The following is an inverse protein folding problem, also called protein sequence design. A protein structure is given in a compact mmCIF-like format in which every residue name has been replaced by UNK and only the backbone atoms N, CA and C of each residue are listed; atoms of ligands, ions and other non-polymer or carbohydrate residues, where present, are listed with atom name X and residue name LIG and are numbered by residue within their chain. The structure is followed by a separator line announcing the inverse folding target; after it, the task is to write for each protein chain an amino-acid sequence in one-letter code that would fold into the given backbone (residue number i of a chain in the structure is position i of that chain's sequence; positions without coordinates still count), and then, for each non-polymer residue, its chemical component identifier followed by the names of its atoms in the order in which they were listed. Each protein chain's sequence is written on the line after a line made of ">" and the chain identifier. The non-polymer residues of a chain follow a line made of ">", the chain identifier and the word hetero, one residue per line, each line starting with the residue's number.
data_IF_990046290753
#
_entry.id   IF_990046290753
#
_cell.length_a   1.000
_cell.length_b   1.000
_cell.length_c   1.000
_cell.angle_alpha   90.00
_cell.angle_beta   90.00
_cell.angle_gamma   90.00
#
_symmetry.space_group_name_H-M   'P 1'
#
loop_
_entity.id
_entity.type
_entity.pdbx_description
1 polymer ?
#
# COMPACT_ATOMS: atom_id res chain seq x y z
N UNK A 1 32.22 27.71 1.26
CA UNK A 1 31.13 26.51 2.05
C UNK A 1 31.88 25.08 1.42
N UNK A 2 33.33 25.08 1.74
CA UNK A 2 33.83 23.49 1.83
C UNK A 2 33.02 22.47 1.54
N UNK A 3 32.65 21.36 0.45
CA UNK A 3 32.57 20.13 0.55
C UNK A 3 32.89 19.58 1.93
N UNK A 4 31.39 19.18 2.95
CA UNK A 4 32.11 18.14 3.50
C UNK A 4 32.10 17.21 3.07
N UNK A 5 33.41 16.12 3.61
CA UNK A 5 33.54 14.66 3.07
C UNK A 5 33.08 13.76 3.53
N UNK A 6 31.88 13.57 2.69
CA UNK A 6 30.71 12.70 2.97
C UNK A 6 31.54 11.56 2.66
N UNK A 7 31.77 9.98 3.74
CA UNK A 7 33.04 9.17 3.77
C UNK A 7 32.18 8.56 3.00
N UNK A 8 33.62 7.85 2.09
CA UNK A 8 33.25 6.62 1.34
C UNK A 8 33.07 6.03 1.95
N UNK A 9 32.62 5.32 2.99
CA UNK A 9 32.34 4.31 3.99
C UNK A 9 31.52 3.08 2.93
N UNK A 10 32.00 1.96 3.37
CA UNK A 10 30.63 0.90 3.00
C UNK A 10 29.86 1.13 4.02
N UNK A 11 28.46 0.75 3.74
CA UNK A 11 26.61 0.74 4.31
C UNK A 11 26.68 0.75 6.08
N UNK A 12 28.06 0.18 6.48
CA UNK A 12 28.56 -0.38 7.98
C UNK A 12 28.63 1.09 8.68
N UNK A 13 27.46 1.08 9.47
CA UNK A 13 27.60 2.09 10.29
C UNK A 13 27.83 0.87 11.64
N UNK A 14 29.50 0.83 12.39
CA UNK A 14 29.22 0.14 13.60
C UNK A 14 28.43 -1.21 14.03
N UNK A 15 28.25 -1.56 12.96
CA UNK A 15 27.49 -3.03 12.93
C UNK A 15 25.96 -2.35 13.06
N UNK A 16 25.40 -1.17 12.43
CA UNK A 16 23.89 -1.03 12.23
C UNK A 16 23.97 -0.99 10.95
N UNK A 17 23.00 -1.62 9.84
CA UNK A 17 22.52 -1.65 8.35
C UNK A 17 21.22 -0.82 8.65
N UNK A 18 21.19 0.54 7.48
CA UNK A 18 20.39 0.70 7.01
C UNK A 18 19.34 0.26 6.41
N UNK A 19 19.53 -1.26 5.85
CA UNK A 19 18.67 -2.27 4.87
C UNK A 19 17.10 -2.82 6.18
N UNK A 20 18.08 -3.18 6.92
CA UNK A 20 18.22 -4.45 8.41
C UNK A 20 16.81 -3.51 9.12
N UNK A 21 17.19 -2.00 8.99
CA UNK A 21 16.19 -1.04 9.86
C UNK A 21 14.88 -0.82 9.46
N UNK A 22 15.07 -0.84 7.86
CA UNK A 22 13.99 -0.74 7.03
C UNK A 22 13.13 -1.72 7.09
N UNK A 23 13.76 -3.07 6.67
CA UNK A 23 13.19 -4.34 7.08
C UNK A 23 12.28 -4.61 8.58
N UNK A 24 12.76 -4.44 9.80
CA UNK A 24 12.60 -4.22 11.14
C UNK A 24 11.21 -3.29 11.19
N UNK A 25 11.48 -1.87 10.69
CA UNK A 25 10.51 -1.24 10.49
C UNK A 25 9.08 -2.00 9.79
N UNK A 26 9.08 -2.79 8.34
CA UNK A 26 8.08 -3.03 8.21
C UNK A 26 7.55 -4.08 8.69
N UNK A 27 8.32 -5.33 8.96
CA UNK A 27 8.27 -6.38 10.38
C UNK A 27 7.50 -5.81 11.27
N UNK A 28 7.37 -4.45 11.80
CA UNK A 28 6.97 -3.82 12.91
C UNK A 28 5.41 -3.25 12.67
N UNK A 29 5.39 -2.99 11.34
CA UNK A 29 4.06 -2.83 10.76
C UNK A 29 3.26 -3.51 10.86
N UNK A 30 3.33 -4.26 9.99
CA UNK A 30 2.74 -5.33 8.83
C UNK A 30 2.55 -6.54 9.70
N UNK A 31 3.58 -7.18 10.45
CA UNK A 31 3.13 -7.99 11.07
C UNK A 31 2.61 -7.93 13.11
N UNK A 32 3.72 -6.92 13.59
CA UNK A 32 2.79 -6.57 14.89
C UNK A 32 2.02 -5.51 15.03
N UNK A 33 1.49 -4.43 14.14
CA UNK A 33 1.04 -3.83 14.24
C UNK A 33 1.20 -2.39 15.11
N UNK A 34 3.12 -2.43 15.36
CA UNK A 34 3.80 -1.28 16.11
C UNK A 34 3.85 0.03 15.33
N UNK A 35 3.35 0.51 15.20
CA UNK A 35 3.50 1.67 14.14
C UNK A 35 4.06 3.08 15.05
N UNK A 36 4.38 3.33 15.77
CA UNK A 36 5.32 4.05 16.08
C UNK A 36 6.46 3.93 16.37
N UNK A 37 6.78 2.37 16.79
CA UNK A 37 8.39 1.73 16.77
C UNK A 37 8.71 1.59 15.22
N UNK A 38 7.80 0.93 14.26
CA UNK A 38 8.21 1.29 12.66
C UNK A 38 8.25 2.36 12.21
N UNK A 39 8.12 3.47 13.01
CA UNK A 39 7.86 4.88 12.31
C UNK A 39 9.70 5.41 12.79
N UNK A 40 9.78 4.83 14.47
CA UNK A 40 11.07 5.05 14.48
C UNK A 40 12.61 4.35 13.71
N UNK A 41 11.84 3.18 13.75
CA UNK A 41 13.21 2.62 13.20
C UNK A 41 13.15 3.18 11.69
N UNK A 42 11.89 3.06 10.27
CA UNK A 42 12.14 4.16 9.44
C UNK A 42 12.87 4.89 9.13
N UNK A 43 13.28 6.01 10.43
CA UNK A 43 13.32 7.23 10.62
C UNK A 43 15.12 6.99 11.12
N UNK A 44 15.26 6.36 11.72
CA UNK A 44 16.75 5.71 11.94
C UNK A 44 17.21 5.77 10.42
N UNK A 45 16.78 4.64 9.72
CA UNK A 45 17.18 4.02 8.50
C UNK A 45 17.04 5.85 7.65
N UNK A 46 16.33 6.44 7.50
CA UNK A 46 16.84 7.25 6.78
C UNK A 46 17.31 8.52 7.12
N UNK A 47 17.09 8.70 7.88
CA UNK A 47 18.80 9.41 8.54
C UNK A 47 20.18 8.80 8.38
N UNK A 48 20.24 7.76 8.31
CA UNK A 48 21.70 6.75 8.28
C UNK A 48 21.83 7.11 6.57
N UNK A 49 20.66 7.33 5.98
CA UNK A 49 20.76 6.95 4.16
C UNK A 49 20.99 8.52 4.17
N UNK A 50 20.81 9.30 4.38
CA UNK A 50 21.16 11.09 4.30
C UNK A 50 22.51 11.50 4.79
N UNK A 51 22.65 10.91 6.12
CA UNK A 51 24.29 11.16 6.52
C UNK A 51 25.23 10.05 5.78
N UNK A 52 24.88 9.22 5.22
CA UNK A 52 25.43 8.48 3.92
C UNK A 52 25.87 9.51 2.31
N UNK A 53 25.00 10.46 2.40
CA UNK A 53 25.16 11.19 1.42
C UNK A 53 23.98 10.13 0.00
N UNK A 54 23.54 9.57 0.65
CA UNK A 54 22.94 8.44 -0.72
C UNK A 54 21.67 9.06 -1.11
N UNK A 55 21.08 10.14 -0.43
CA UNK A 55 19.95 10.70 -1.41
C UNK A 55 19.74 12.03 -2.80
N UNK A 56 21.60 11.79 -2.98
CA UNK A 56 21.74 12.76 -4.22
C UNK A 56 22.75 11.83 -4.71
N UNK A 57 22.56 12.26 -5.93
CA UNK A 57 23.57 11.62 -7.14
C UNK A 57 24.95 12.50 -7.29
N UNK A 58 25.12 13.29 -6.26
CA UNK A 58 26.62 14.03 -6.19
C UNK A 58 27.51 13.45 -6.20
N UNK A 59 28.30 12.67 -7.39
CA UNK A 59 29.54 11.97 -7.11
C UNK A 59 31.02 12.39 -6.92
N UNK A 60 31.43 12.31 -5.70
CA UNK A 60 32.77 13.02 -5.61
C UNK A 60 34.01 12.24 -6.29
N UNK A 61 34.63 12.65 -7.08
CA UNK A 61 36.29 11.72 -7.25
C UNK A 61 36.52 10.64 -6.66
N UNK A 62 36.24 10.85 -5.00
CA UNK A 62 36.63 9.82 -4.14
C UNK A 62 36.13 8.97 -4.18
N UNK A 63 34.59 9.15 -4.58
CA UNK A 63 33.32 7.83 -4.30
C UNK A 63 33.42 7.26 -5.25
N UNK A 64 33.81 8.02 -6.55
CA UNK A 64 33.88 7.06 -7.82
C UNK A 64 35.26 6.12 -8.05
N UNK A 65 36.35 6.46 -6.97
CA UNK A 65 37.39 5.24 -6.84
C UNK A 65 37.21 4.34 -6.07
N UNK A 66 36.42 4.70 -4.93
CA UNK A 66 35.73 3.75 -4.01
C UNK A 66 35.04 2.59 -4.02
N UNK A 67 33.35 3.24 -4.65
CA UNK A 67 32.37 2.19 -4.80
C UNK A 67 32.54 1.60 -5.77
N UNK A 68 32.19 0.60 -5.78
CA UNK A 68 32.02 -0.68 -7.09
C UNK A 68 30.49 -0.08 -8.06
N UNK A 69 30.75 -0.47 -9.08
CA UNK A 69 28.92 -0.55 -10.21
C UNK A 69 28.07 -0.79 -9.14
N UNK A 70 28.07 -2.04 -8.15
CA UNK A 70 27.42 -2.99 -7.56
C UNK A 70 26.99 -2.12 -6.48
N UNK A 71 27.94 -1.52 -5.37
CA UNK A 71 27.46 -0.40 -4.46
C UNK A 71 26.93 0.49 -4.65
N UNK A 72 26.73 1.13 -6.19
CA UNK A 72 25.99 2.09 -6.61
C UNK A 72 24.72 2.16 -6.89
N UNK A 73 24.24 0.51 -7.57
CA UNK A 73 23.31 -0.07 -7.40
C UNK A 73 22.38 -0.26 -6.06
N UNK A 74 23.21 -1.08 -4.84
CA UNK A 74 22.90 -1.19 -3.93
C UNK A 74 22.21 0.22 -3.03
N UNK A 75 22.76 1.06 -3.33
CA UNK A 75 22.58 2.20 -2.51
C UNK A 75 21.41 2.91 -3.31
N UNK A 76 21.29 2.91 -4.55
CA UNK A 76 20.53 3.52 -4.96
C UNK A 76 18.57 2.71 -4.98
N UNK A 77 18.58 1.44 -4.74
CA UNK A 77 17.73 0.66 -4.47
C UNK A 77 17.15 0.98 -3.25
N UNK A 78 18.48 0.85 -2.09
CA UNK A 78 17.98 1.48 -0.55
C UNK A 78 17.54 2.60 -0.27
N UNK A 79 17.77 3.70 -1.04
CA UNK A 79 16.96 5.11 -1.43
C UNK A 79 15.96 5.08 -1.90
N UNK A 80 15.78 3.91 -2.85
CA UNK A 80 14.23 4.18 -3.59
C UNK A 80 13.42 3.43 -2.71
N UNK A 81 13.73 2.49 -2.13
CA UNK A 81 12.85 1.17 -0.93
C UNK A 81 12.37 2.19 0.05
N UNK A 82 13.59 3.12 0.90
CA UNK A 82 13.30 3.68 1.67
C UNK A 82 11.99 5.14 1.58
N UNK A 83 12.25 5.80 -0.12
CA UNK A 83 11.47 6.41 0.10
C UNK A 83 9.92 6.01 -0.39
N UNK A 84 9.98 4.84 -1.11
CA UNK A 84 8.60 4.07 -1.28
C UNK A 84 8.24 3.74 0.21
N UNK A 85 8.52 3.10 1.03
CA UNK A 85 8.27 2.33 2.38
C UNK A 85 7.89 4.34 3.44
N UNK A 86 8.17 4.94 2.83
CA UNK A 86 8.05 6.42 3.79
C UNK A 86 6.83 6.89 2.96
N UNK A 87 6.44 7.07 1.79
CA UNK A 87 5.26 7.26 1.57
C UNK A 87 4.25 6.26 1.80
N UNK A 88 4.35 4.94 1.85
CA UNK A 88 3.40 3.98 2.12
C UNK A 88 3.13 3.76 3.68
N UNK A 89 3.97 3.93 4.70
CA UNK A 89 3.70 4.31 6.11
C UNK A 89 2.95 5.94 6.43
N UNK A 90 3.72 6.83 5.58
CA UNK A 90 2.72 7.82 5.79
C UNK A 90 1.38 8.19 5.26
N UNK A 91 0.82 7.34 3.96
CA UNK A 91 -0.46 7.37 3.66
C UNK A 91 -1.45 6.70 4.98
N UNK A 92 -0.30 5.82 5.49
CA UNK A 92 -1.83 4.79 6.58
C UNK A 92 -1.82 5.23 7.68
N UNK A 93 -0.80 5.67 8.01
CA UNK A 93 -0.58 6.34 9.62
C UNK A 93 -0.86 7.77 9.25
N UNK A 94 -1.47 8.46 8.43
CA UNK A 94 -1.63 9.91 8.18
C UNK A 94 -1.19 10.66 8.83
N UNK A 95 1.14 10.39 8.86
CA UNK A 95 2.01 11.21 9.18
C UNK A 95 2.84 12.02 7.99
N UNK A 96 3.05 13.34 8.21
CA UNK A 96 4.16 13.39 7.37
C UNK A 96 5.02 12.87 7.01
N UNK A 97 5.32 12.74 5.47
CA UNK A 97 6.81 11.92 5.36
C UNK A 97 8.01 12.63 4.74
N UNK A 98 8.95 12.04 5.71
CA UNK A 98 10.04 12.94 5.64
C UNK A 98 11.00 12.74 4.06
N UNK A 99 10.98 12.07 3.49
CA UNK A 99 11.70 12.02 2.49
C UNK A 99 10.70 13.03 1.02
N UNK A 100 11.24 14.37 0.98
CA UNK A 100 10.43 14.58 -0.18
C UNK A 100 11.00 14.88 -1.41
N UNK A 101 10.32 14.81 -2.52
CA UNK A 101 10.80 15.00 -3.82
C UNK A 101 12.08 15.99 -3.90
N UNK A 102 11.45 16.91 -3.46
CA UNK A 102 12.07 18.59 -3.68
C UNK A 102 13.48 18.36 -3.14
N UNK A 103 13.83 17.38 -2.34
CA UNK A 103 15.16 17.17 -1.22
C UNK A 103 15.96 16.51 -1.60
N UNK A 104 15.52 15.49 -2.50
CA UNK A 104 16.34 14.32 -3.45
C UNK A 104 16.91 14.36 -4.38
N UNK A 105 17.54 13.72 -5.14
CA UNK A 105 18.47 13.57 -6.40
C UNK A 105 19.08 12.13 -7.11
N UNK A 106 18.24 11.50 -6.97
CA UNK A 106 18.52 10.39 -7.49
C UNK A 106 17.65 9.52 -8.42
N UNK A 107 18.26 9.22 -9.87
CA UNK A 107 17.80 8.63 -10.74
C UNK A 107 16.80 7.38 -10.45
N UNK A 108 15.72 6.98 -11.05
CA UNK A 108 15.37 5.90 -10.77
C UNK A 108 15.65 4.90 -12.45
N UNK A 109 17.00 5.01 -12.12
CA UNK A 109 17.65 4.12 -13.69
C UNK A 109 18.36 2.70 -12.90
N UNK A 110 17.54 1.31 -12.86
CA UNK A 110 18.13 0.62 -12.36
C UNK A 110 18.90 -0.20 -13.36
N UNK A 111 20.65 -0.47 -13.47
CA UNK A 111 21.33 -0.90 -14.28
C UNK A 111 21.83 -2.18 -14.82
N UNK A 112 20.79 -3.23 -13.85
CA UNK A 112 20.85 -4.52 -14.06
C UNK A 112 19.51 -5.02 -13.90
N UNK A 113 19.84 -6.59 -14.50
CA UNK A 113 18.28 -7.78 -14.42
C UNK A 113 18.23 -8.46 -13.18
N UNK A 114 18.65 -8.54 -11.97
CA UNK A 114 18.93 -8.81 -11.19
C UNK A 114 17.26 -9.53 -10.58
N UNK A 115 16.91 -10.57 -10.86
CA UNK A 115 15.60 -11.47 -10.35
C UNK A 115 14.70 -10.91 -11.38
N UNK A 116 14.90 -9.86 -12.44
CA UNK A 116 14.05 -9.58 -13.57
C UNK A 116 13.52 -10.51 -14.63
N UNK A 117 14.47 -11.78 -14.83
CA UNK A 117 14.29 -13.01 -15.46
C UNK A 117 13.94 -14.28 -14.91
N UNK A 118 14.50 -14.66 -13.41
CA UNK A 118 14.39 -15.69 -12.70
C UNK A 118 13.15 -15.90 -12.62
N UNK A 119 13.04 -17.39 -12.38
CA UNK A 119 11.86 -17.79 -12.43
C UNK A 119 11.01 -17.71 -11.27
N UNK A 120 9.73 -17.34 -11.50
CA UNK A 120 8.82 -17.12 -10.16
C UNK A 120 8.63 -18.38 -9.51
N UNK A 121 9.30 -18.31 -7.94
CA UNK A 121 9.05 -19.29 -6.97
C UNK A 121 7.42 -18.85 -6.63
N UNK A 122 6.47 -19.34 -6.09
CA UNK A 122 5.55 -19.19 -5.07
C UNK A 122 5.60 -18.77 -3.63
N UNK A 123 7.22 -19.19 -3.08
CA UNK A 123 7.34 -19.54 -1.66
C UNK A 123 6.62 -18.51 -1.10
N UNK A 124 7.07 -17.71 -0.46
CA UNK A 124 6.42 -16.27 -0.35
C UNK A 124 5.11 -15.98 -0.13
N UNK A 125 4.39 -16.59 -1.25
CA UNK A 125 2.95 -16.32 -1.81
C UNK A 125 1.74 -17.81 -2.09
N UNK A 126 2.48 -18.52 -1.27
CA UNK A 126 1.54 -19.83 -1.54
C UNK A 126 1.87 -20.98 -0.54
N UNK A 127 0.61 -21.57 0.04
CA UNK A 127 0.92 -22.60 1.24
C UNK A 127 2.24 -23.95 0.84
N UNK A 128 2.45 -24.28 -0.20
CA UNK A 128 3.15 -24.57 -1.30
C UNK A 128 4.08 -24.32 -2.42
N UNK A 129 5.11 -24.47 -2.33
CA UNK A 129 6.19 -24.23 -3.26
C UNK A 129 5.91 -24.57 -4.87
N UNK A 130 4.94 -23.54 -5.68
CA UNK A 130 4.98 -23.78 -7.20
C UNK A 130 5.80 -23.21 -8.15
N UNK A 131 6.65 -24.28 -8.38
CA UNK A 131 7.52 -22.95 -9.37
C UNK A 131 6.41 -23.02 -10.76
N UNK A 132 6.34 -21.42 -11.01
CA UNK A 132 5.59 -21.30 -11.93
C UNK A 132 6.71 -20.73 -13.22
N UNK A 133 6.26 -21.34 -14.46
CA UNK A 133 7.23 -20.90 -15.78
C UNK A 133 7.20 -19.73 -16.07
N UNK A 134 7.32 -18.59 -15.24
CA UNK A 134 7.66 -17.39 -15.74
C UNK A 134 8.54 -16.41 -15.03
N UNK A 135 9.05 -15.27 -15.56
CA UNK A 135 9.80 -14.43 -14.98
C UNK A 135 9.06 -13.97 -14.21
N UNK A 136 9.86 -13.09 -13.22
CA UNK A 136 9.84 -12.48 -11.96
C UNK A 136 9.51 -11.43 -11.64
N UNK A 137 9.97 -10.14 -13.08
CA UNK A 137 9.78 -9.20 -13.13
C UNK A 137 10.09 -8.29 -12.16
N UNK A 138 10.78 -8.34 -11.22
CA UNK A 138 10.90 -7.49 -9.52
C UNK A 138 11.23 -6.02 -10.43
N UNK A 139 12.58 -6.12 -10.84
CA UNK A 139 13.05 -4.62 -11.19
C UNK A 139 12.44 -4.03 -11.91
N UNK A 140 11.30 -4.33 -12.83
CA UNK A 140 10.97 -3.22 -13.80
C UNK A 140 9.54 -3.27 -12.77
N UNK A 141 8.92 -4.30 -11.83
CA UNK A 141 7.89 -3.46 -10.89
C UNK A 141 8.23 -1.83 -9.87
N UNK A 142 9.53 -2.45 -8.91
CA UNK A 142 9.99 -2.01 -8.53
C UNK A 142 10.27 -0.48 -9.16
N UNK A 143 10.37 -0.41 -10.23
CA UNK A 143 10.74 0.89 -10.59
C UNK A 143 9.67 1.46 -10.96
N UNK A 144 8.50 0.93 -11.50
CA UNK A 144 7.07 1.73 -11.39
C UNK A 144 7.12 1.74 -10.14
N UNK A 145 6.50 1.43 -9.16
CA UNK A 145 6.28 1.82 -7.93
C UNK A 145 7.46 2.60 -7.70
N UNK A 146 8.44 3.00 -7.82
CA UNK A 146 9.41 4.24 -7.52
C UNK A 146 8.53 4.94 -7.90
N UNK A 147 8.34 5.31 -8.87
CA UNK A 147 7.99 6.31 -10.37
C UNK A 147 6.36 6.69 -9.43
N UNK A 148 5.42 5.67 -9.40
CA UNK A 148 4.20 5.77 -8.41
C UNK A 148 4.17 6.59 -6.84
N UNK A 149 5.24 6.18 -6.68
CA UNK A 149 5.48 6.96 -5.34
C UNK A 149 6.05 8.48 -5.00
N UNK A 150 6.81 9.46 -6.28
CA UNK A 150 6.61 10.16 -6.45
C UNK A 150 5.34 11.19 -6.72
N UNK A 151 4.33 10.00 -7.16
CA UNK A 151 2.81 10.90 -7.14
C UNK A 151 2.08 10.56 -5.86
N UNK A 152 2.75 9.65 -5.38
CA UNK A 152 1.85 10.00 -3.80
C UNK A 152 2.74 10.82 -3.04
N UNK A 153 3.69 11.17 -3.09
CA UNK A 153 4.41 12.20 -2.56
C UNK A 153 3.95 13.88 -3.26
N UNK A 154 3.37 13.58 -4.11
CA UNK A 154 2.86 15.06 -4.54
C UNK A 154 1.30 14.70 -3.85
N UNK A 155 0.50 13.71 -3.46
CA UNK A 155 -0.69 13.77 -3.23
C UNK A 155 -0.48 13.77 -1.88
N UNK A 156 0.33 13.07 -0.92
CA UNK A 156 0.30 13.49 0.17
C UNK A 156 0.66 15.66 0.48
N UNK A 157 1.47 16.00 -0.06
CA UNK A 157 2.07 17.30 0.12
C UNK A 157 1.02 18.29 -0.26
N UNK A 158 0.15 17.38 -1.86
CA UNK A 158 -0.83 18.75 -2.46
C UNK A 158 -2.45 19.04 -1.76
N UNK A 159 -2.73 17.94 -1.34
CA UNK A 159 -4.07 17.26 -0.94
C UNK A 159 -3.91 16.74 0.49
N UNK A 160 -3.50 16.59 1.50
CA UNK A 160 -3.60 16.22 2.50
C UNK A 160 -2.84 16.76 3.56
N UNK A 161 -1.94 17.80 2.86
CA UNK A 161 -0.88 18.62 4.08
C UNK A 161 -2.08 19.10 5.14
N UNK A 162 -1.51 19.74 6.25
CA UNK A 162 -2.12 20.57 7.13
C UNK A 162 -2.48 21.63 6.73
N UNK A 163 -1.98 22.56 5.62
CA UNK A 163 -2.46 24.03 5.09
C UNK A 163 -3.05 23.82 4.07
N UNK A 164 -3.41 22.90 3.55
CA UNK A 164 -4.50 22.58 2.72
C UNK A 164 -5.90 22.99 2.92
N UNK A 165 -6.25 22.97 4.22
CA UNK A 165 -7.35 23.66 4.97
C UNK A 165 -7.89 25.27 4.30
N UNK A 166 -6.65 25.83 4.32
CA UNK A 166 -6.45 27.19 3.89
C UNK A 166 -6.21 27.56 2.50
N UNK A 167 -6.57 26.64 1.27
CA UNK A 167 -6.31 26.75 0.14
C UNK A 167 -7.70 26.78 -0.57
N UNK A 168 -8.02 27.56 -1.56
CA UNK A 168 -8.79 27.43 -1.92
C UNK A 168 -9.52 26.27 -2.56
N UNK A 169 -10.85 25.62 -2.48
CA UNK A 169 -11.94 24.78 -3.16
C UNK A 169 -10.92 24.35 -4.67
N UNK A 170 -11.20 25.49 -5.50
CA UNK A 170 -10.47 25.35 -7.17
C UNK A 170 -9.38 25.24 -6.97
N UNK A 171 -8.33 25.84 -6.37
CA UNK A 171 -6.65 24.94 -6.11
C UNK A 171 -6.44 23.36 -5.98
N UNK A 172 -7.60 23.26 -5.14
CA UNK A 172 -7.40 21.78 -4.72
C UNK A 172 -8.28 21.18 -5.73
N UNK A 173 -9.14 21.30 -6.51
CA UNK A 173 -9.78 20.75 -7.59
C UNK A 173 -8.79 20.49 -8.62
N UNK A 174 -8.12 21.77 -8.98
CA UNK A 174 -7.18 21.59 -10.46
C UNK A 174 -5.63 20.86 -9.86
N UNK A 175 -5.43 20.77 -8.65
CA UNK A 175 -4.38 19.96 -7.99
C UNK A 175 -4.78 18.40 -8.13
N UNK A 176 -5.92 17.89 -7.66
CA UNK A 176 -6.67 16.96 -7.75
C UNK A 176 -6.39 16.37 -9.51
N UNK A 177 -7.30 17.28 -10.20
CA UNK A 177 -7.32 16.70 -11.47
C UNK A 177 -5.43 16.74 -12.61
N UNK A 178 -4.80 17.43 -12.02
CA UNK A 178 -3.43 17.28 -12.54
C UNK A 178 -2.55 15.97 -12.03
N UNK A 179 -3.08 15.61 -10.63
CA UNK A 179 -2.33 14.15 -9.95
C UNK A 179 -3.25 12.99 -10.77
N UNK A 180 -4.65 13.76 -11.28
CA UNK A 180 -5.30 12.31 -11.68
C UNK A 180 -4.41 11.91 -12.91
N UNK A 181 -4.45 13.08 -13.94
CA UNK A 181 -3.68 12.84 -15.27
C UNK A 181 -2.76 12.47 -14.93
N UNK A 182 -0.85 12.29 -14.19
CA UNK A 182 0.00 12.05 -14.09
C UNK A 182 0.00 10.47 -13.65
N UNK A 183 -1.19 10.02 -12.53
CA UNK A 183 -1.67 8.31 -12.56
C UNK A 183 -1.82 8.27 -13.88
N UNK A 184 -3.32 8.65 -14.52
CA UNK A 184 -3.27 7.79 -15.66
C UNK A 184 -1.99 7.49 -16.87
N UNK A 185 -1.51 8.51 -17.12
CA UNK A 185 -0.32 8.61 -17.65
C UNK A 185 0.44 7.59 -17.26
N UNK A 186 0.55 7.83 -16.24
CA UNK A 186 2.09 6.62 -15.42
C UNK A 186 1.19 4.70 -15.79
N UNK A 187 -0.12 5.18 -16.06
CA UNK A 187 -0.82 3.56 -16.05
C UNK A 187 -0.42 3.53 -18.06
N UNK A 188 -0.29 4.48 -18.71
CA UNK A 188 -0.54 4.22 -20.10
C UNK A 188 1.06 4.21 -20.53
N UNK A 189 1.69 4.41 -19.90
CA UNK A 189 3.48 4.20 -20.01
C UNK A 189 4.18 3.45 -19.29
N UNK A 190 2.93 1.97 -18.58
CA UNK A 190 3.11 0.84 -18.15
C UNK A 190 3.79 0.07 -19.05
N UNK A 191 4.93 -0.22 -18.95
CA UNK A 191 5.58 -1.72 -19.82
C UNK A 191 4.80 -2.74 -20.20
N UNK A 192 4.51 -3.31 -21.37
CA UNK A 192 3.45 -4.37 -21.92
C UNK A 192 3.63 -5.27 -21.08
N UNK A 193 4.58 -6.13 -20.44
CA UNK A 193 4.90 -7.30 -19.31
C UNK A 193 4.52 -6.69 -18.19
N UNK A 194 4.02 -5.66 -18.33
CA UNK A 194 3.10 -5.44 -16.64
C UNK A 194 2.26 -5.41 -16.62
N UNK A 195 1.40 -4.50 -17.94
CA UNK A 195 0.03 -3.98 -18.54
C UNK A 195 -1.00 -5.29 -18.19
N UNK A 196 -1.47 -5.34 -16.95
CA UNK A 196 -2.63 -6.05 -17.00
C UNK A 196 -4.09 -5.81 -18.02
N UNK A 197 -4.26 -6.76 -18.62
CA UNK A 197 -5.18 -6.73 -19.27
C UNK A 197 -6.07 -7.77 -18.37
N UNK A 198 -7.70 -7.58 -18.37
CA UNK A 198 -7.95 -8.48 -17.23
C UNK A 198 -9.10 -9.63 -18.22
N UNK A 199 -9.59 -8.93 -19.38
CA UNK A 199 -10.46 -9.55 -20.41
C UNK A 199 -9.90 -10.44 -21.70
N UNK A 200 -8.81 -10.72 -21.68
CA UNK A 200 -8.24 -11.82 -22.38
C UNK A 200 -7.71 -13.13 -21.90
N UNK A 201 -7.77 -14.24 -22.38
CA UNK A 201 -7.34 -15.33 -22.33
C UNK A 201 -5.98 -15.98 -22.30
N UNK A 202 -5.42 -14.81 -22.80
CA UNK A 202 -3.59 -15.18 -23.40
C UNK A 202 -3.06 -13.66 -22.54
N UNK A 203 -3.33 -13.55 -21.11
CA UNK A 203 -2.64 -12.47 -20.68
C UNK A 203 -1.19 -12.97 -20.15
N UNK A 204 0.02 -12.30 -19.77
CA UNK A 204 1.09 -12.83 -19.33
C UNK A 204 0.60 -13.15 -18.43
N UNK A 205 1.79 -14.13 -17.81
CA UNK A 205 1.46 -14.50 -16.14
C UNK A 205 1.66 -13.87 -14.83
N UNK A 206 0.54 -13.02 -14.44
CA UNK A 206 0.70 -12.03 -13.24
C UNK A 206 1.11 -12.50 -12.35
N UNK A 207 2.38 -11.68 -11.88
CA UNK A 207 3.35 -11.79 -10.73
C UNK A 207 2.12 -11.12 -9.36
N UNK A 208 2.49 -11.47 -8.07
CA UNK A 208 1.66 -10.99 -7.14
C UNK A 208 1.98 -9.84 -6.67
N UNK A 209 3.46 -9.63 -6.95
CA UNK A 209 3.97 -7.71 -7.06
C UNK A 209 3.16 -7.07 -7.59
N UNK A 210 3.17 -7.64 -9.61
CA UNK A 210 2.34 -6.88 -10.37
C UNK A 210 1.13 -6.36 -9.96
N UNK A 211 0.11 -7.37 -9.01
CA UNK A 211 -1.23 -7.45 -8.78
C UNK A 211 -1.05 -6.56 -7.73
N UNK A 212 -0.04 -6.18 -6.99
CA UNK A 212 0.54 -5.11 -5.59
C UNK A 212 0.36 -3.99 -6.16
N UNK A 213 1.26 -3.94 -7.00
CA UNK A 213 1.42 -2.37 -7.97
C UNK A 213 -0.16 -1.66 -8.14
N UNK A 214 -0.82 -2.76 -9.23
CA UNK A 214 -2.04 -2.05 -9.20
C UNK A 214 -3.19 -1.97 -8.41
N UNK A 215 -3.20 -2.46 -7.75
CA UNK A 215 -3.80 -2.19 -6.34
C UNK A 215 -3.34 -1.08 -5.44
N UNK A 216 -2.17 -0.79 -5.21
CA UNK A 216 -1.41 0.57 -5.12
C UNK A 216 -2.13 1.53 -5.80
N UNK A 217 -1.79 1.61 -7.29
CA UNK A 217 -2.41 1.98 -7.76
C UNK A 217 -4.19 2.98 -8.05
N UNK A 218 -4.76 2.05 -7.58
CA UNK A 218 -6.16 2.15 -7.20
C UNK A 218 -6.40 2.58 -6.38
N UNK A 219 -5.59 2.52 -4.89
CA UNK A 219 -5.58 2.95 -3.90
C UNK A 219 -5.49 4.31 -3.88
N UNK A 220 -4.28 5.07 -4.55
CA UNK A 220 -4.12 6.32 -5.09
C UNK A 220 -5.32 7.07 -5.45
N UNK A 221 -6.17 6.41 -6.47
CA UNK A 221 -7.08 7.02 -7.14
C UNK A 221 -8.64 7.66 -6.34
N UNK A 222 -8.72 6.42 -5.36
CA UNK A 222 -9.59 6.57 -4.53
C UNK A 222 -9.23 7.54 -3.04
N UNK A 223 -7.97 7.70 -3.25
CA UNK A 223 -7.31 8.43 -2.11
C UNK A 223 -7.68 10.22 -2.91
N UNK A 224 -6.83 10.28 -3.60
CA UNK A 224 -7.14 11.31 -4.86
C UNK A 224 -8.15 12.46 -4.58
N UNK A 225 -9.55 11.22 -4.80
CA UNK A 225 -10.88 11.81 -4.82
C UNK A 225 -11.58 11.81 -3.85
N UNK A 226 -11.38 10.91 -2.92
CA UNK A 226 -11.76 10.97 -1.11
C UNK A 226 -11.91 11.97 -0.48
N UNK A 227 -11.62 13.00 -0.54
CA UNK A 227 -11.81 14.68 -0.03
C UNK A 227 -12.93 15.49 -0.50
N UNK A 228 -13.34 15.04 -1.43
CA UNK A 228 -14.47 15.68 -2.46
C UNK A 228 -15.93 15.45 -2.79
N UNK A 229 -15.45 14.16 -1.88
CA UNK A 229 -16.69 13.43 -1.71
C UNK A 229 -17.55 14.07 -0.21
N UNK A 230 -18.90 13.32 -0.29
CA UNK A 230 -19.59 14.76 0.99
C UNK A 230 -19.77 14.20 2.39
N UNK A 231 -18.43 13.44 2.18
CA UNK A 231 -17.77 12.69 3.87
C UNK A 231 -16.43 13.52 3.85
N UNK A 232 -15.77 14.08 3.25
CA UNK A 232 -14.08 14.32 2.94
C UNK A 232 -13.99 15.80 3.51
N UNK A 233 -12.64 16.02 3.87
CA UNK A 233 -12.75 17.51 4.63
C UNK A 233 -12.34 18.77 4.08
N UNK A 234 -13.05 18.49 2.46
CA UNK A 234 -12.77 20.12 1.74
C UNK A 234 -14.66 19.29 1.31
N UNK A 235 -15.39 20.61 1.57
CA UNK A 235 -16.52 21.03 1.15
C UNK A 235 -16.83 21.16 -0.57
N UNK A 236 -17.05 20.12 -0.92
CA UNK A 236 -16.93 20.29 -2.38
C UNK A 236 -18.17 21.23 -2.69
N UNK A 237 -18.17 22.18 -3.67
CA UNK A 237 -18.90 23.73 -3.38
C UNK A 237 -20.00 22.67 -5.24
N UNK A 238 -19.99 21.78 -5.11
CA UNK A 238 -21.15 21.46 -6.25
C UNK A 238 -21.69 19.93 -6.07
N UNK A 239 -22.82 19.75 -6.21
CA UNK A 239 -23.22 17.89 -6.13
C UNK A 239 -22.60 17.50 -7.20
N UNK A 240 -22.41 17.80 -8.88
CA UNK A 240 -21.56 17.52 -10.13
C UNK A 240 -20.58 16.73 -9.53
N UNK A 241 -19.27 18.01 -9.03
CA UNK A 241 -17.94 17.19 -8.33
C UNK A 241 -18.23 15.88 -7.66
N UNK A 242 -19.18 16.07 -6.26
CA UNK A 242 -19.05 15.41 -5.42
C UNK A 242 -19.54 13.73 -6.34
N UNK A 243 -20.61 13.39 -6.84
CA UNK A 243 -20.67 12.50 -8.11
C UNK A 243 -19.83 12.25 -8.93
N UNK A 244 -18.95 12.80 -9.45
CA UNK A 244 -17.90 12.82 -10.13
C UNK A 244 -16.47 11.81 -9.59
N UNK A 245 -16.47 12.62 -8.48
CA UNK A 245 -15.54 12.10 -7.44
C UNK A 245 -15.86 10.63 -7.04
N UNK A 246 -16.99 10.38 -6.68
CA UNK A 246 -17.16 9.13 -6.14
C UNK A 246 -17.36 7.81 -7.38
N UNK A 247 -17.91 8.58 -8.48
CA UNK A 247 -17.67 7.72 -9.40
C UNK A 247 -16.57 6.81 -9.87
N UNK A 248 -15.78 8.10 -9.95
CA UNK A 248 -14.41 8.06 -9.49
C UNK A 248 -13.68 6.44 -8.57
N UNK A 249 -14.20 6.67 -7.54
CA UNK A 249 -13.66 6.32 -6.40
C UNK A 249 -14.42 5.05 -6.59
N UNK A 250 -15.50 4.36 -7.10
CA UNK A 250 -16.45 3.57 -7.14
C UNK A 250 -15.71 2.55 -8.43
N UNK A 251 -15.24 3.63 -8.92
CA UNK A 251 -14.60 2.80 -10.38
C UNK A 251 -12.91 1.98 -9.95
N UNK A 252 -12.61 2.72 -9.16
CA UNK A 252 -11.11 2.22 -8.86
C UNK A 252 -11.64 1.16 -7.39
N UNK A 253 -12.55 1.26 -6.76
CA UNK A 253 -12.91 0.43 -6.12
C UNK A 253 -12.94 -1.05 -6.66
N UNK A 254 -13.58 -0.98 -7.73
CA UNK A 254 -14.31 -2.40 -9.13
C UNK A 254 -12.92 -2.45 -9.33
N UNK A 255 -11.75 -1.88 -9.65
CA UNK A 255 -10.44 -2.19 -9.79
C UNK A 255 -9.45 -2.95 -8.92
N UNK A 256 -9.81 -2.95 -7.49
CA UNK A 256 -9.50 -3.38 -6.47
C UNK A 256 -9.54 -4.74 -6.18
N UNK A 257 -11.20 -4.75 -6.22
CA UNK A 257 -11.99 -6.14 -6.25
C UNK A 257 -11.64 -7.33 -7.22
N UNK A 258 -11.61 -6.64 -8.53
CA UNK A 258 -11.06 -7.31 -9.92
C UNK A 258 -9.42 -8.19 -9.76
N UNK A 259 -8.88 -7.28 -8.86
CA UNK A 259 -7.27 -7.62 -8.63
C UNK A 259 -7.01 -8.70 -7.49
N UNK A 260 -7.95 -8.78 -6.34
CA UNK A 260 -8.29 -9.25 -5.06
C UNK A 260 -8.25 -10.83 -5.96
N UNK A 261 -9.80 -11.03 -6.92
CA UNK A 261 -9.94 -12.11 -7.53
C UNK A 261 -9.44 -13.04 -7.98
N UNK A 262 -8.24 -11.98 -8.99
CA UNK A 262 -7.28 -13.07 -9.60
C UNK A 262 -6.35 -12.98 -8.71
N UNK A 263 -6.32 -12.30 -7.90
CA UNK A 263 -4.96 -12.67 -6.44
C UNK A 263 -6.05 -13.85 -5.73
N UNK A 264 -6.56 -13.93 -5.59
CA UNK A 264 -7.36 -15.60 -4.41
C UNK A 264 -7.60 -16.41 -5.70
N UNK A 265 -7.17 -16.42 -6.99
CA UNK A 265 -7.25 -17.37 -7.87
C UNK A 265 -5.91 -18.37 -8.07
N UNK A 266 -4.90 -17.43 -7.41
CA UNK A 266 -3.45 -18.36 -7.72
C UNK A 266 -2.38 -17.87 -6.77
N UNK A 267 -2.86 -17.03 -5.94
CA UNK A 267 -1.69 -16.93 -4.41
C UNK A 267 -2.89 -16.71 -3.08
N UNK A 268 -1.89 -16.98 -2.15
CA UNK A 268 -2.11 -17.06 -0.70
C UNK A 268 -2.48 -15.43 0.12
N UNK A 269 -4.03 -15.41 0.35
CA UNK A 269 -4.28 -13.97 0.66
C UNK A 269 -3.43 -13.72 2.27
N UNK A 270 -3.32 -14.88 2.59
CA UNK A 270 -2.08 -14.85 4.09
C UNK A 270 -1.24 -14.37 4.08
N UNK A 271 -0.11 -14.30 2.77
CA UNK A 271 0.79 -13.74 3.14
C UNK A 271 1.12 -12.40 2.16
N UNK A 272 -0.26 -11.81 2.28
CA UNK A 272 0.15 -10.23 0.79
C UNK A 272 0.57 -9.84 1.87
N UNK A 273 1.21 -8.72 0.81
CA UNK A 273 1.81 -7.73 1.10
C UNK A 273 0.88 -6.64 1.81
N UNK A 274 0.97 -6.11 2.73
CA UNK A 274 0.36 -5.40 3.55
C UNK A 274 -0.20 -4.16 2.75
N UNK A 275 -0.12 -3.31 2.00
CA UNK A 275 -0.59 -2.68 1.18
C UNK A 275 -1.67 -3.21 0.27
N UNK A 276 -1.91 -4.42 0.29
CA UNK A 276 -2.70 -5.04 -0.26
C UNK A 276 -3.94 -4.71 0.70
N UNK A 277 -4.03 -5.21 1.80
CA UNK A 277 -4.52 -5.19 3.00
C UNK A 277 -5.42 -3.81 3.15
N UNK A 278 -4.56 -2.67 2.82
CA UNK A 278 -5.44 -1.23 2.56
C UNK A 278 -6.16 -0.82 1.61
N UNK A 279 -5.41 -1.43 0.46
CA UNK A 279 -6.40 -0.95 -0.77
C UNK A 279 -7.61 -2.58 -0.30
N UNK A 280 -7.81 -3.39 0.12
CA UNK A 280 -8.75 -3.78 0.77
C UNK A 280 -10.29 -2.98 1.18
N UNK A 281 -9.15 -2.40 2.24
CA UNK A 281 -9.88 -1.65 3.31
C UNK A 281 -10.50 -0.27 2.51
N UNK A 282 -9.74 0.36 1.96
CA UNK A 282 -10.20 1.52 1.22
C UNK A 282 -11.23 1.17 0.17
N UNK A 283 -11.06 0.37 -0.85
CA UNK A 283 -12.13 -0.36 -1.63
C UNK A 283 -13.38 -0.68 -0.67
N UNK A 284 -13.67 -1.40 0.34
CA UNK A 284 -14.25 -1.66 1.34
C UNK A 284 -15.14 -0.27 1.60
N UNK A 285 -14.59 0.62 2.17
CA UNK A 285 -15.23 1.75 2.43
C UNK A 285 -16.09 2.22 1.42
N UNK A 286 -15.45 2.18 0.19
CA UNK A 286 -16.20 2.52 -0.95
C UNK A 286 -17.87 1.60 -1.19
N UNK A 287 -17.59 0.08 -1.50
CA UNK A 287 -17.96 -0.64 -1.41
C UNK A 287 -19.44 -0.58 -0.42
N UNK A 288 -19.63 -0.26 1.18
CA UNK A 288 -19.93 -0.20 2.15
C UNK A 288 -21.38 0.95 1.79
N UNK A 289 -20.56 2.17 1.37
CA UNK A 289 -21.45 3.35 0.84
C UNK A 289 -22.47 3.06 -0.42
N UNK A 290 -21.74 2.02 -1.52
CA UNK A 290 -23.01 1.85 -2.57
C UNK A 290 -23.90 0.59 -2.07
N UNK A 291 -23.26 -0.15 -1.04
CA UNK A 291 -24.21 -1.58 -0.58
C UNK A 291 -24.81 -0.91 0.65
N UNK A 292 -25.33 0.55 0.90
CA UNK A 292 -25.98 0.84 1.90
C UNK A 292 -27.21 1.40 1.18
N UNK A 293 -26.77 1.91 -0.40
CA UNK A 293 -27.97 2.15 -1.19
C UNK A 293 -28.75 1.19 -1.94
N UNK A 294 -27.53 0.13 -2.28
CA UNK A 294 -28.02 -1.02 -3.12
C UNK A 294 -28.57 -2.12 -2.26
N UNK A 295 -29.68 -2.89 -2.72
CA UNK A 295 -29.80 -3.72 -1.40
C UNK A 295 -29.05 -5.38 -1.45
N UNK A 296 -29.23 -5.98 -0.81
CA UNK A 296 -28.21 -7.59 -0.17
C UNK A 296 -27.70 -7.92 -1.83
N UNK A 297 -28.51 -8.33 -2.79
CA UNK A 297 -28.12 -8.69 -3.68
C UNK A 297 -27.38 -8.16 -4.60
N UNK A 298 -27.21 -6.84 -4.54
CA UNK A 298 -26.12 -6.30 -5.02
C UNK A 298 -24.54 -6.75 -5.22
N UNK A 299 -24.25 -6.51 -6.51
CA UNK A 299 -22.65 -6.34 -6.69
C UNK A 299 -21.91 -5.92 -5.35
N UNK A 300 -22.02 -4.75 -5.09
CA UNK A 300 -20.95 -4.41 -4.32
C UNK A 300 -21.57 -4.90 -2.75
N UNK A 301 -22.33 -5.06 -2.29
CA UNK A 301 -22.95 -6.01 -1.17
C UNK A 301 -21.72 -7.35 -1.40
N UNK A 302 -21.92 -8.09 -2.14
CA UNK A 302 -20.58 -9.35 -2.78
C UNK A 302 -19.26 -8.60 -2.23
N UNK A 303 -18.81 -7.46 -3.09
CA UNK A 303 -17.40 -7.30 -2.67
C UNK A 303 -16.81 -6.49 -1.73
N UNK A 304 -17.81 -6.29 -0.51
CA UNK A 304 -18.00 -5.94 0.94
C UNK A 304 -17.64 -7.19 1.34
N UNK A 305 -18.85 -8.09 1.08
CA UNK A 305 -18.22 -9.66 1.56
C UNK A 305 -17.10 -9.99 1.52
N UNK A 306 -16.33 -9.83 0.25
CA UNK A 306 -15.07 -10.52 -0.12
C UNK A 306 -14.08 -9.93 0.86
N UNK A 307 -13.97 -8.23 0.88
CA UNK A 307 -13.16 -7.54 1.35
C UNK A 307 -13.45 -8.10 3.00
N UNK A 308 -13.89 -7.83 3.40
CA UNK A 308 -14.41 -8.74 4.96
C UNK A 308 -13.79 -9.96 5.62
N UNK A 309 -14.23 -10.72 3.95
CA UNK A 309 -13.26 -12.02 4.47
C UNK A 309 -11.90 -11.98 4.23
N UNK A 310 -11.28 -11.42 2.87
CA UNK A 310 -10.11 -11.25 2.82
C UNK A 310 -9.54 -10.67 4.21
N UNK A 311 -9.62 -9.57 4.53
CA UNK A 311 -9.10 -8.83 5.62
C UNK A 311 -9.52 -10.50 7.30
N UNK A 312 -10.44 -10.85 7.04
CA UNK A 312 -10.61 -11.75 8.21
C UNK A 312 -9.65 -12.82 7.98
N UNK A 313 -9.24 -13.07 7.31
CA UNK A 313 -8.03 -14.50 6.23
C UNK A 313 -6.57 -13.87 6.86
N UNK A 314 -6.59 -12.49 6.01
CA UNK A 314 -5.08 -11.88 6.73
C UNK A 314 -4.79 -11.86 8.05
N UNK A 315 -5.75 -11.51 8.99
CA UNK A 315 -5.63 -11.08 10.29
C UNK A 315 -5.13 -12.35 11.25
N UNK A 316 -5.23 -13.50 10.69
CA UNK A 316 -4.34 -14.83 11.05
C UNK A 316 -2.82 -15.10 11.07
N UNK A 317 -2.43 -14.07 10.24
CA UNK A 317 -0.66 -14.09 10.41
C UNK A 317 -0.37 -12.77 11.22
N UNK A 318 -0.88 -11.59 10.05
CA UNK A 318 -0.93 -10.08 10.76
C UNK A 318 -1.82 -9.57 11.42
N UNK A 319 -0.99 -8.72 12.67
CA UNK A 319 -2.06 -7.82 13.38
C UNK A 319 -2.77 -6.50 12.54
N UNK A 320 -2.06 -6.26 11.99
CA UNK A 320 -2.60 -4.84 11.29
C UNK A 320 -4.10 -5.04 10.60
N UNK A 321 -3.89 -5.80 9.34
CA UNK A 321 -5.97 -5.82 9.28
C UNK A 321 -7.02 -6.08 10.19
N UNK A 322 -7.09 -6.54 11.35
CA UNK A 322 -7.58 -6.65 12.76
C UNK A 322 -8.91 -4.98 12.81
N UNK A 323 -7.50 -3.72 12.74
CA UNK A 323 -8.30 -2.80 12.39
C UNK A 323 -9.43 -2.59 11.83
N UNK A 324 -8.06 -2.66 10.65
CA UNK A 324 -9.12 -2.66 9.30
C UNK A 324 -10.35 -2.75 9.09
N UNK A 325 -10.70 -4.67 9.58
CA UNK A 325 -11.97 -4.89 9.43
C UNK A 325 -12.77 -4.37 10.83
N UNK A 326 -12.20 -4.06 11.58
CA UNK A 326 -13.10 -3.42 12.53
C UNK A 326 -13.66 -2.15 12.26
N UNK A 327 -13.15 -1.56 11.62
CA UNK A 327 -13.12 -0.04 11.20
C UNK A 327 -14.40 -0.33 10.44
N UNK A 328 -14.38 -1.52 9.41
CA UNK A 328 -15.07 -1.46 8.25
C UNK A 328 -16.66 -2.57 8.12
N UNK A 329 -16.68 -2.96 9.50
CA UNK A 329 -17.31 -3.50 10.21
C UNK A 329 -18.57 -2.29 11.17
N UNK A 330 -17.57 -1.33 11.90
CA UNK A 330 -18.35 -0.45 12.60
C UNK A 330 -18.76 0.49 11.29
N UNK A 331 -18.60 0.90 10.21
CA UNK A 331 -19.11 1.61 9.19
C UNK A 331 -20.33 0.92 8.44
N UNK A 332 -20.19 -0.17 8.32
CA UNK A 332 -21.54 -0.73 8.04
C UNK A 332 -22.91 -1.07 8.72
N UNK A 333 -22.50 -1.43 10.13
CA UNK A 333 -23.02 -1.18 10.84
C UNK A 333 -24.13 0.36 10.98
N UNK A 334 -22.80 1.65 11.22
CA UNK A 334 -23.45 3.07 10.80
C UNK A 334 -24.35 3.03 9.83
N UNK A 335 -24.52 2.50 8.74
CA UNK A 335 -24.91 2.68 7.63
C UNK A 335 -26.13 1.89 7.16
N UNK A 336 -26.73 1.03 8.22
CA UNK A 336 -27.46 -0.10 8.13
C UNK A 336 -27.36 -0.78 7.08
N UNK A 337 -25.95 -1.37 6.96
CA UNK A 337 -25.93 -2.49 6.09
C UNK A 337 -25.56 -3.68 7.22
N UNK A 338 -27.15 -4.35 6.50
CA UNK A 338 -26.71 -6.16 6.77
C UNK A 338 -25.60 -6.66 6.15
N UNK A 339 -24.52 -7.39 7.25
CA UNK A 339 -23.16 -8.78 7.12
C UNK A 339 -23.85 -9.50 7.50
N UNK A 340 -23.80 -11.07 6.79
CA UNK A 340 -23.36 -12.16 7.45
C UNK A 340 -22.81 -12.57 8.47
N UNK A 341 -22.36 -11.98 9.73
CA UNK A 341 -21.63 -12.53 10.47
C UNK A 341 -21.09 -13.66 10.83
N UNK A 342 -20.82 -14.60 9.37
CA UNK A 342 -20.89 -16.53 9.68
C UNK A 342 -19.46 -16.59 10.02
N UNK A 343 -18.21 -15.41 9.78
CA UNK A 343 -16.74 -15.57 10.18
C UNK A 343 -16.29 -15.81 11.65
N UNK A 344 -17.44 -15.79 13.26
CA UNK A 344 -16.76 -16.42 13.96
C UNK A 344 -16.94 -17.46 14.49
N UNK A 345 -16.14 -18.40 13.58
CA UNK A 345 -15.47 -20.30 13.70
C UNK A 345 -14.90 -19.89 15.11
N UNK A 346 -15.32 -21.04 16.50
CA UNK A 346 -14.77 -21.17 16.98
C UNK A 346 -14.02 -22.71 16.72
N UNK A 347 -13.03 -23.03 17.34
CA UNK A 347 -11.77 -24.10 17.25
C UNK A 347 -12.62 -24.97 16.82
N UNK A 348 -12.70 -26.20 15.90
CA UNK A 348 -12.59 -27.50 15.51
C UNK A 348 -12.54 -28.00 14.31
N UNK A 349 -11.31 -28.91 14.81
CA UNK A 349 -11.03 -29.52 13.17
C UNK A 349 -11.55 -30.21 12.56
N UNK A 350 -11.60 -30.61 11.08
CA UNK A 350 -11.53 -31.50 10.30
C UNK A 350 -11.17 -31.61 8.85
N UNK A 351 -10.78 -31.77 8.06
CA UNK A 351 -10.44 -32.42 6.29
C UNK A 351 -12.00 -32.85 5.85
N UNK A 352 -11.57 -31.97 4.71
CA UNK A 352 -11.75 -33.00 3.57
C UNK A 352 -11.59 -32.09 2.41
N UNK A 353 -11.06 -32.46 1.71
CA UNK A 353 -11.33 -32.12 -0.09
C UNK A 353 -12.46 -32.23 -0.90
N UNK A 354 -13.16 -31.56 -1.76
CA UNK A 354 -13.04 -31.86 -3.04
C UNK A 354 -13.34 -30.12 -3.94
N UNK A 355 -12.90 -30.23 -5.08
CA UNK A 355 -13.35 -29.35 -6.09
C UNK A 355 -14.27 -29.20 -6.60
N UNK A 356 -14.89 -27.62 -6.62
CA UNK A 356 -16.32 -27.31 -7.69
C UNK A 356 -16.00 -26.22 -9.01
N UNK A 357 -15.84 -26.62 -10.00
CA UNK A 357 -16.53 -25.98 -11.31
C UNK A 357 -16.85 -24.66 -11.71
N UNK A 358 -16.16 -24.23 -12.70
CA UNK A 358 -16.34 -23.19 -13.54
C UNK A 358 -18.01 -23.14 -13.71
N UNK A 359 -17.96 -21.91 -14.06
CA UNK A 359 -19.38 -21.16 -14.35
C UNK A 359 -18.93 -19.91 -14.75
N UNK A 360 -19.07 -19.25 -16.13
CA UNK A 360 -18.98 -18.27 -16.94
C UNK A 360 -19.59 -16.94 -16.13
N UNK A 361 -18.73 -15.75 -16.11
CA UNK A 361 -19.78 -14.45 -15.85
C UNK A 361 -19.35 -13.44 -16.97
N UNK A 362 -20.32 -13.18 -17.25
CA UNK A 362 -20.81 -11.96 -18.19
C UNK A 362 -20.44 -10.73 -18.33
N UNK A 363 -20.21 -10.25 -19.11
CA UNK A 363 -19.56 -8.67 -19.74
C UNK A 363 -20.09 -7.66 -18.70
N UNK A 364 -18.68 -6.84 -18.00
CA UNK A 364 -18.68 -5.99 -16.39
C UNK A 364 -19.49 -4.38 -17.44
N UNK A 365 -19.26 -4.35 -18.17
CA UNK A 365 -19.71 -2.71 -18.98
C UNK A 365 -21.29 -2.54 -18.23
N UNK A 366 -21.96 -3.76 -18.84
CA UNK A 366 -23.38 -3.47 -19.04
C UNK A 366 -24.08 -3.50 -17.14
N UNK A 367 -23.45 -3.63 -16.03
CA UNK A 367 -23.61 -3.85 -14.78
C UNK A 367 -23.50 -2.47 -14.33
N UNK A 368 -22.91 -1.44 -14.81
CA UNK A 368 -22.27 -0.19 -14.51
C UNK A 368 -23.31 1.07 -15.22
N UNK A 369 -23.76 0.75 -16.00
CA UNK A 369 -25.20 1.60 -16.09
C UNK A 369 -26.31 1.30 -15.59
N UNK A 370 -26.91 -0.24 -15.28
CA UNK A 370 -27.38 -0.60 -14.22
C UNK A 370 -27.45 -0.16 -12.92
N UNK A 371 -26.26 0.03 -12.33
CA UNK A 371 -25.67 0.50 -10.73
C UNK A 371 -26.12 1.93 -10.90
N UNK A 372 -25.89 3.03 -12.00
CA UNK A 372 -25.19 4.61 -11.64
C UNK A 372 -26.72 5.34 -11.63
N UNK A 373 -28.01 3.85 -12.89
CA UNK A 373 -29.15 4.60 -13.10
C UNK A 373 -30.02 4.71 -12.03
N UNK A 374 -29.84 3.96 -10.70
CA UNK A 374 -31.01 3.47 -9.27
C UNK A 374 -30.08 4.45 -8.48
N UNK A 375 -29.19 5.06 -8.13
CA UNK A 375 -28.53 5.73 -6.88
C UNK A 375 -29.47 7.14 -6.60
N UNK A 376 -30.11 7.02 -5.59
CA UNK A 376 -30.53 8.33 -4.84
C UNK A 376 -29.51 9.42 -4.22
N UNK A 377 -28.61 9.91 -4.90
CA UNK A 377 -27.18 10.48 -4.32
C UNK A 377 -27.28 11.55 -3.41
N UNK A 378 -28.84 11.91 -3.21
CA UNK A 378 -29.47 12.64 -1.87
C UNK A 378 -29.31 11.75 -0.57
N UNK A 379 -29.70 10.98 -0.73
CA UNK A 379 -30.09 10.20 0.36
C UNK A 379 -28.82 9.28 1.18
N UNK A 380 -27.60 9.35 -0.05
CA UNK A 380 -25.99 9.06 0.80
C UNK A 380 -25.71 10.14 0.97
N UNK A 381 -26.42 11.24 0.49
CA UNK A 381 -25.57 12.28 1.28
C UNK A 381 -26.42 12.75 3.40
N UNK A 382 -27.17 11.99 3.04
CA UNK A 382 -27.82 12.39 4.17
C UNK A 382 -27.02 11.75 5.29
N UNK A 383 -26.86 10.44 5.06
CA UNK A 383 -26.20 9.35 5.95
C UNK A 383 -24.72 9.53 6.26
N UNK A 384 -24.06 10.73 5.93
CA UNK A 384 -23.33 11.43 6.53
C UNK A 384 -23.00 12.06 8.16
N UNK A 385 -23.76 12.62 8.31
CA UNK A 385 -24.65 13.61 9.41
C UNK A 385 -24.21 12.55 10.59
N UNK A 386 -23.77 12.36 11.59
CA UNK A 386 -23.46 12.75 13.00
C UNK A 386 -22.48 12.60 14.28
N UNK A 387 -22.20 13.09 14.77
CA UNK A 387 -21.09 13.04 16.39
C UNK A 387 -19.71 13.36 16.83
N UNK A 388 -19.48 13.99 16.38
CA UNK A 388 -17.85 14.86 17.20
C UNK A 388 -17.27 14.37 18.83
N UNK A 389 -18.36 13.75 19.11
CA UNK A 389 -18.14 13.14 20.84
C UNK A 389 -17.64 12.60 21.44
N UNK A 390 -17.01 11.17 20.66
CA UNK A 390 -16.61 10.40 20.89
C UNK A 390 -15.24 9.96 21.10
N UNK A 391 -14.23 10.83 20.62
CA UNK A 391 -12.83 11.24 20.55
C UNK A 391 -12.00 11.80 21.66
N UNK A 392 -12.63 12.07 22.59
CA UNK A 392 -12.23 13.61 23.87
C UNK A 392 -11.74 12.23 24.91
N UNK A 393 -12.33 11.37 25.01
CA UNK A 393 -12.51 10.46 26.78
C UNK A 393 -11.30 8.97 26.23
N UNK A 394 -10.19 9.11 25.41
CA UNK A 394 -8.95 8.15 25.70
C UNK A 394 -7.69 8.95 26.07
N UNK A 395 -7.51 10.29 26.24
CA UNK A 395 -6.79 10.67 26.98
C UNK A 395 -6.27 10.70 28.28
N UNK A 396 -7.39 10.22 29.38
CA UNK A 396 -7.07 10.43 30.52
C UNK A 396 -6.35 9.00 31.23
N UNK A 397 -6.46 7.91 30.36
CA UNK A 397 -6.30 6.58 30.90
C UNK A 397 -4.64 5.84 30.60
N UNK A 398 -3.98 6.68 30.19
CA UNK A 398 -2.51 6.25 29.26
C UNK A 398 -1.83 6.83 30.56
N UNK A 399 -1.72 8.05 31.59
CA UNK A 399 -0.98 8.53 32.35
C UNK A 399 -0.95 7.28 33.55
N UNK A 400 -1.26 6.67 33.74
CA UNK A 400 -0.79 5.70 35.25
C UNK A 400 0.15 4.32 35.11
N UNK A 401 0.35 4.38 34.05
CA UNK A 401 1.22 2.84 33.32
C UNK A 401 2.79 3.02 33.51
N UNK A 402 3.64 3.84 33.92
CA UNK A 402 4.65 4.27 33.34
C UNK A 402 5.47 4.36 34.52
N UNK A 403 5.48 3.27 35.29
CA UNK A 403 6.45 3.51 36.37
C UNK A 403 6.43 1.77 36.48
N UNK A 404 8.18 1.13 36.45
CA UNK A 404 8.61 -0.05 36.29
C UNK A 404 9.05 -1.03 35.29
N UNK A 405 10.42 -0.66 35.01
CA UNK A 405 11.51 -1.64 35.22
C UNK A 405 12.24 -1.30 34.63
N UNK A 406 13.63 -1.42 34.78
CA UNK A 406 14.67 -1.31 34.40
C UNK A 406 15.66 -2.56 34.87
N UNK A 407 16.35 -3.46 33.75
CA UNK A 407 17.66 -3.81 34.06
C UNK A 407 17.96 -5.09 33.02
N UNK A 408 18.71 -5.37 32.39
CA UNK A 408 20.11 -5.87 32.09
C UNK A 408 19.92 -6.77 30.84
N UNK A 409 20.31 -7.23 29.79
CA UNK A 409 21.67 -8.02 29.40
C UNK A 409 22.15 -8.29 27.94
N UNK A 410 23.43 -8.35 28.09
CA UNK A 410 23.92 -7.96 26.94
C UNK A 410 24.46 -9.67 26.14
N UNK A 411 25.02 -9.80 24.95
CA UNK A 411 25.97 -10.42 23.97
C UNK A 411 25.09 -11.91 23.18
N UNK A 412 25.15 -11.57 21.92
CA UNK A 412 25.31 -12.55 20.97
C UNK A 412 26.13 -12.16 19.36
N UNK A 413 27.07 -12.10 19.24
CA UNK A 413 27.57 -11.84 17.48
C UNK A 413 27.67 -12.88 17.41
N UNK A 414 26.77 -13.08 15.85
CA UNK A 414 27.12 -14.10 14.74
C UNK A 414 27.99 -13.35 13.40
N UNK A 415 28.99 -14.95 13.75
CA UNK A 415 30.19 -14.70 12.33
C UNK A 415 29.83 -15.04 11.12
N UNK A 416 30.38 -14.14 9.81
CA UNK A 416 30.36 -14.52 8.77
C UNK A 416 30.21 -15.75 8.24
N UNK A 417 29.29 -15.82 7.32
CA UNK A 417 28.54 -16.42 6.19
C UNK A 417 27.36 -16.25 5.55
N UNK A 418 26.74 -15.36 6.03
CA UNK A 418 25.00 -14.85 6.00
C UNK A 418 25.01 -13.81 4.23
N UNK A 419 26.11 -13.60 3.81
CA UNK A 419 26.06 -11.93 2.93
C UNK A 419 25.44 -12.69 1.75
N UNK A 420 25.72 -13.75 1.41
CA UNK A 420 24.83 -14.41 -0.25
C UNK A 420 22.95 -14.97 0.14
N UNK A 421 22.31 -15.55 1.27
CA UNK A 421 21.36 -15.57 1.02
C UNK A 421 20.37 -13.84 1.68
N UNK A 422 21.24 -12.95 1.99
CA UNK A 422 20.89 -11.45 2.21
C UNK A 422 20.11 -10.54 1.17
N UNK A 423 20.82 -10.71 -0.09
CA UNK A 423 20.24 -10.27 -1.30
C UNK A 423 19.39 -10.06 -1.84
N UNK A 424 18.11 -11.49 -1.63
CA UNK A 424 17.11 -11.76 -1.99
C UNK A 424 15.86 -10.72 -1.00
N UNK A 425 15.99 -10.74 0.23
CA UNK A 425 15.22 -10.57 1.17
C UNK A 425 14.65 -9.16 1.12
N UNK A 426 15.77 -8.06 0.23
CA UNK A 426 15.96 -6.63 0.56
C UNK A 426 15.21 -6.18 -1.10
N UNK A 427 14.88 -7.01 -1.99
CA UNK A 427 14.15 -6.48 -2.95
C UNK A 427 12.75 -7.46 -2.62
N UNK A 428 12.47 -8.06 -2.03
CA UNK A 428 11.22 -9.19 -1.55
C UNK A 428 10.39 -8.23 -0.82
N UNK A 429 11.10 -7.77 0.50
CA UNK A 429 10.48 -7.36 1.62
C UNK A 429 9.76 -5.49 1.00
N UNK A 430 10.33 -4.92 0.17
CA UNK A 430 9.44 -3.72 -0.55
C UNK A 430 8.67 -3.43 -1.33
N UNK A 431 8.11 -5.37 -1.91
CA UNK A 431 7.61 -5.66 -3.38
C UNK A 431 6.19 -6.77 -2.55
N UNK A 432 7.06 -7.86 -1.17
CA UNK A 432 6.43 -8.70 -0.53
C UNK A 432 5.84 -7.64 0.56
#
# INVERSE_FOLDING_TARGET
>A
MEPIDLAAGRLDFDGVDPEALLIMSEALFAWCDERSLSWLYSGLAINMIVDLGIHTDRRTPAMNKALTSEDLEIRRRLFWAAFVQDKVQSIYQGRPSRLREQDVNVPISFMDDYEELDQFTSLSYAREEILMSFPTRSVSVFEQLCKLSLIMDRILSGIYAENCSSKSTSYLLNTARSLHQDLEDWRKALPEHLNMNFDSSSHPPLTPHALSLMSMYYSLIILLHRPFVSDGHMNATSPAVIRDAFATCAAAASGIDAVLRVFLQRFCITTVPYFMSFATYVSGTIHVRIAAQSGRDSGAHKSLGNCLDILSQQQSVCRAPRRARRILLGLARRLNVAIDDASVVPHTSTDLDTPMQTSTLDNPQSDFDILMSGLDIDAIIQSFDFDQSGMMNQADSMNSSFAGLNTDINDAVPTSQDADNFKSITAQAVIS
#
